data_IF_298379933944
#
_entry.id   IF_298379933944
#
_cell.length_a   1.000
_cell.length_b   1.000
_cell.length_c   1.000
_cell.angle_alpha   90.00
_cell.angle_beta   90.00
_cell.angle_gamma   90.00
#
_symmetry.space_group_name_H-M   'P 1'
#
loop_
_entity.id
_entity.type
_entity.pdbx_description
1 polymer ?
#
# COMPACT_ATOMS: atom_id res chain seq x y z
N UNK A 1 13.76 -19.68 26.15
CA UNK A 1 13.17 -19.17 24.83
C UNK A 1 13.85 -20.01 23.55
N UNK A 2 13.90 -21.15 22.99
CA UNK A 2 14.58 -21.42 21.82
C UNK A 2 14.64 -20.16 20.76
N UNK A 3 15.86 -19.62 20.35
CA UNK A 3 15.56 -18.53 19.36
C UNK A 3 16.04 -19.55 18.19
N UNK A 4 15.34 -20.01 17.55
CA UNK A 4 15.68 -20.69 16.05
C UNK A 4 16.81 -19.61 15.19
N UNK A 5 18.02 -19.95 15.72
CA UNK A 5 18.93 -19.39 14.93
C UNK A 5 18.67 -20.13 13.65
N UNK A 6 18.82 -19.10 12.16
CA UNK A 6 18.85 -18.39 10.99
C UNK A 6 20.55 -18.58 10.54
N UNK A 7 21.57 -19.42 11.65
CA UNK A 7 22.92 -19.12 11.19
C UNK A 7 23.59 -20.13 10.01
N UNK A 8 23.88 -19.32 8.92
CA UNK A 8 24.31 -19.96 7.90
C UNK A 8 23.28 -20.12 6.45
N UNK A 9 21.65 -20.22 6.90
CA UNK A 9 20.99 -19.90 5.93
C UNK A 9 20.41 -18.72 5.16
N UNK A 10 20.31 -18.91 3.80
CA UNK A 10 20.68 -17.52 2.97
C UNK A 10 19.02 -17.94 2.80
N UNK A 11 18.62 -16.42 3.25
CA UNK A 11 16.79 -16.14 2.38
C UNK A 11 16.86 -14.91 1.32
N UNK A 12 15.86 -15.04 0.25
CA UNK A 12 16.14 -13.97 -0.48
C UNK A 12 14.51 -13.24 -0.18
N UNK A 13 14.56 -11.89 -0.35
CA UNK A 13 13.57 -11.31 0.14
C UNK A 13 13.48 -10.70 -1.71
N UNK A 14 12.08 -10.81 -2.26
CA UNK A 14 11.55 -10.38 -3.33
C UNK A 14 10.45 -9.18 -3.49
N UNK A 15 10.00 -8.96 -1.90
CA UNK A 15 9.33 -7.38 -1.91
C UNK A 15 10.14 -6.09 -2.18
N UNK A 16 9.52 -4.80 -2.98
CA UNK A 16 9.94 -3.58 -2.99
C UNK A 16 11.26 -3.63 -1.63
N UNK A 17 11.95 -3.18 -2.18
CA UNK A 17 13.24 -2.76 -1.20
C UNK A 17 12.90 -2.03 0.55
N UNK A 18 12.29 -0.78 0.08
CA UNK A 18 11.44 -0.15 1.31
C UNK A 18 11.00 -0.93 1.94
N UNK A 19 10.36 -2.38 1.53
CA UNK A 19 9.09 -3.03 2.27
C UNK A 19 10.06 -4.39 2.71
N UNK A 20 11.20 -4.17 2.96
CA UNK A 20 12.32 -5.09 3.25
C UNK A 20 13.00 -4.98 4.46
N UNK A 21 13.19 -3.92 4.76
CA UNK A 21 14.17 -3.63 5.51
C UNK A 21 13.77 -3.95 7.26
N UNK A 22 12.72 -4.01 7.26
CA UNK A 22 12.35 -4.47 8.71
C UNK A 22 12.86 -6.19 8.82
N UNK A 23 11.73 -6.79 7.69
CA UNK A 23 12.49 -8.21 7.87
C UNK A 23 13.84 -8.56 7.29
N UNK A 24 14.42 -7.73 6.77
CA UNK A 24 16.18 -7.39 6.60
C UNK A 24 16.83 -8.06 7.65
N UNK A 25 16.83 -6.79 8.76
CA UNK A 25 16.83 -6.43 9.92
C UNK A 25 16.89 -7.78 10.71
N UNK A 26 15.66 -8.00 11.01
CA UNK A 26 15.05 -9.06 12.01
C UNK A 26 15.96 -11.13 11.37
N UNK A 27 16.05 -10.99 10.04
CA UNK A 27 16.55 -12.08 9.52
C UNK A 27 18.27 -12.01 9.66
N UNK A 28 18.83 -10.99 9.57
CA UNK A 28 20.30 -10.71 9.77
C UNK A 28 20.18 -10.66 11.35
N UNK A 29 19.66 -10.64 12.01
CA UNK A 29 19.36 -10.30 13.57
C UNK A 29 19.36 -12.19 13.85
N UNK A 30 19.14 -12.87 13.49
CA UNK A 30 18.84 -14.32 13.86
C UNK A 30 20.07 -15.05 12.81
N UNK A 31 20.94 -14.45 12.01
CA UNK A 31 22.21 -14.81 11.77
C UNK A 31 21.94 -15.46 9.95
N UNK A 32 21.00 -15.16 9.85
CA UNK A 32 20.54 -14.98 8.05
C UNK A 32 21.64 -14.13 7.19
N UNK A 33 22.06 -15.00 6.26
CA UNK A 33 22.73 -14.23 4.84
C UNK A 33 21.49 -13.91 3.97
N UNK A 34 20.95 -12.80 3.84
CA UNK A 34 19.66 -11.31 2.94
C UNK A 34 20.67 -11.73 2.04
N UNK A 35 19.51 -11.96 0.67
CA UNK A 35 19.43 -11.31 -0.46
C UNK A 35 18.42 -10.47 -1.09
N UNK A 36 18.59 -9.49 -1.42
CA UNK A 36 17.67 -8.62 -1.74
C UNK A 36 17.25 -8.83 -3.78
N UNK A 37 16.16 -9.46 -3.77
CA UNK A 37 15.80 -9.83 -5.15
C UNK A 37 14.61 -9.07 -5.66
N UNK A 38 14.15 -7.72 -5.23
CA UNK A 38 12.91 -7.45 -5.58
C UNK A 38 12.40 -7.77 -6.76
N UNK A 39 11.24 -8.55 -7.00
CA UNK A 39 10.41 -8.55 -7.90
C UNK A 39 9.92 -7.80 -8.97
N UNK A 40 9.25 -6.86 -8.10
CA UNK A 40 8.29 -5.49 -8.03
C UNK A 40 8.92 -4.09 -7.29
N UNK A 41 8.57 -3.21 -8.51
CA UNK A 41 9.07 -1.75 -7.56
C UNK A 41 7.97 -1.36 -7.76
N UNK A 42 7.87 -0.19 -6.82
CA UNK A 42 6.82 0.85 -6.46
C UNK A 42 7.46 2.22 -7.24
N UNK A 43 6.60 2.75 -8.18
CA UNK A 43 6.74 3.86 -9.29
C UNK A 43 6.00 4.68 -9.19
N UNK A 44 5.89 5.79 -9.75
CA UNK A 44 4.87 6.84 -9.73
C UNK A 44 4.46 6.34 -11.37
N UNK A 45 2.62 6.83 -11.65
CA UNK A 45 1.90 6.53 -12.10
C UNK A 45 1.98 7.25 -13.86
N UNK A 46 1.70 6.53 -15.02
CA UNK A 46 1.96 7.20 -16.12
C UNK A 46 1.61 8.73 -16.14
N UNK A 47 0.13 8.93 -15.13
CA UNK A 47 0.67 10.51 -15.15
C UNK A 47 1.28 11.13 -14.14
N UNK A 48 2.54 10.60 -13.67
CA UNK A 48 3.49 11.33 -13.00
C UNK A 48 3.21 11.99 -11.68
N UNK A 49 1.59 11.25 -11.30
CA UNK A 49 0.73 11.46 -9.71
C UNK A 49 0.21 12.87 -10.43
N UNK A 50 0.21 13.87 -11.17
CA UNK A 50 -0.83 14.85 -11.56
C UNK A 50 -2.04 15.10 -10.80
N UNK A 51 -2.89 13.50 -11.21
CA UNK A 51 -4.58 13.56 -10.67
C UNK A 51 -4.51 13.80 -9.16
N UNK A 52 -3.24 12.85 -8.77
CA UNK A 52 -3.50 12.92 -7.11
C UNK A 52 -3.34 13.74 -6.62
N UNK A 53 -1.95 14.67 -7.25
CA UNK A 53 -1.69 15.81 -6.15
C UNK A 53 -2.87 16.86 -6.69
N UNK A 54 -3.55 16.98 -7.72
CA UNK A 54 -4.67 17.63 -8.19
C UNK A 54 -5.49 17.68 -7.09
N UNK A 55 -5.94 16.39 -6.58
CA UNK A 55 -7.16 16.35 -5.36
C UNK A 55 -6.69 16.19 -4.37
N UNK A 56 -5.20 15.58 -3.67
CA UNK A 56 -4.82 16.49 -2.48
C UNK A 56 -4.62 18.00 -2.61
N UNK A 57 -4.65 18.77 -3.41
CA UNK A 57 -4.40 19.96 -3.00
C UNK A 57 -5.72 20.75 -2.49
N UNK A 58 -6.96 20.24 -3.87
CA UNK A 58 -8.06 20.49 -3.24
C UNK A 58 -9.40 19.01 -2.05
N UNK A 59 -8.36 18.64 -1.25
CA UNK A 59 -8.90 17.83 -0.25
C UNK A 59 -9.75 17.95 0.63
N UNK A 60 -10.20 19.70 1.18
CA UNK A 60 -11.03 19.59 1.67
C UNK A 60 -12.76 19.44 1.12
N UNK A 61 -12.57 19.69 -0.47
CA UNK A 61 -13.98 19.08 -1.16
C UNK A 61 -14.40 17.67 -1.19
N UNK A 62 -13.59 16.83 -0.66
CA UNK A 62 -14.10 15.02 -0.03
C UNK A 62 -14.24 15.27 1.57
N UNK A 63 -15.33 14.51 1.64
CA UNK A 63 -15.70 14.18 2.53
C UNK A 63 -15.39 12.44 3.44
N UNK A 64 -14.98 11.95 2.37
CA UNK A 64 -13.72 11.26 2.21
C UNK A 64 -12.44 10.47 1.53
N UNK A 65 -11.08 9.85 2.30
CA UNK A 65 -10.58 9.62 1.47
C UNK A 65 -10.09 8.45 1.77
N UNK A 66 -10.26 7.27 0.58
CA UNK A 66 -10.11 5.69 0.63
C UNK A 66 -8.96 5.63 0.15
N UNK A 67 -8.31 4.43 1.21
CA UNK A 67 -6.50 3.97 0.36
C UNK A 67 -6.56 2.47 0.48
N UNK A 68 -6.52 1.64 -0.52
CA UNK A 68 -7.00 0.36 -0.72
C UNK A 68 -5.46 -0.35 -0.14
N UNK A 69 -4.53 0.23 0.03
CA UNK A 69 -3.62 -0.31 0.13
C UNK A 69 -2.02 0.69 0.91
N UNK A 70 -0.90 -0.04 1.37
CA UNK A 70 -0.22 0.87 2.18
C UNK A 70 0.39 1.48 1.25
N UNK A 71 0.76 1.27 -0.19
CA UNK A 71 1.58 1.92 -1.09
C UNK A 71 1.06 3.07 -1.42
N UNK A 72 -0.45 3.20 -1.23
CA UNK A 72 -1.74 4.57 -1.46
C UNK A 72 -1.15 5.15 -0.63
N UNK A 73 -1.55 4.40 0.88
CA UNK A 73 -1.36 5.46 2.04
C UNK A 73 -0.30 6.49 2.00
N UNK A 74 1.08 5.65 1.86
CA UNK A 74 2.39 6.80 2.10
C UNK A 74 2.24 7.40 0.91
N UNK A 75 1.64 7.57 -0.10
CA UNK A 75 1.67 8.84 -1.00
C UNK A 75 0.58 10.30 -0.48
N UNK A 76 -0.55 10.05 0.35
CA UNK A 76 -1.31 10.93 1.17
C UNK A 76 -0.81 11.17 2.07
N UNK A 77 0.02 10.11 2.70
CA UNK A 77 0.25 10.60 4.34
C UNK A 77 0.78 12.25 4.87
N UNK A 78 1.96 12.47 4.07
CA UNK A 78 2.34 13.96 3.79
C UNK A 78 1.69 15.15 4.01
N UNK A 79 0.16 14.91 2.87
CA UNK A 79 -1.02 15.78 2.64
C UNK A 79 -1.69 16.34 3.51
N UNK A 80 -1.86 14.63 4.21
CA UNK A 80 -3.00 14.51 5.83
C UNK A 80 -2.06 15.28 6.93
N UNK A 81 -0.92 15.26 7.37
CA UNK A 81 0.16 15.95 8.30
C UNK A 81 -0.36 17.55 8.41
N UNK A 82 -0.12 17.60 6.84
CA UNK A 82 -0.38 19.55 7.14
C UNK A 82 -1.72 19.87 7.12
N UNK A 83 -3.23 19.50 7.46
CA UNK A 83 -3.77 19.80 7.61
C UNK A 83 -4.46 19.91 8.80
N UNK A 84 -5.31 20.87 9.42
CA UNK A 84 -6.23 21.15 10.72
C UNK A 84 -7.12 20.63 10.60
N UNK A 85 -8.08 20.78 9.30
CA UNK A 85 -9.35 20.20 9.28
C UNK A 85 -8.98 19.03 7.82
N UNK A 86 -9.52 17.67 7.82
CA UNK A 86 -9.27 16.43 7.32
C UNK A 86 -10.45 16.12 6.25
N UNK A 87 -10.71 15.23 5.68
CA UNK A 87 -11.82 14.35 5.60
C UNK A 87 -11.86 13.19 6.21
N UNK A 88 -12.72 12.54 6.19
CA UNK A 88 -13.02 10.86 7.21
C UNK A 88 -11.93 10.02 6.26
N UNK A 89 -11.15 9.22 7.44
CA UNK A 89 -10.23 8.24 6.29
C UNK A 89 -10.78 7.12 6.60
N UNK A 90 -10.50 6.43 5.22
CA UNK A 90 -10.79 4.37 5.07
C UNK A 90 -9.75 3.80 4.78
N UNK A 91 -9.41 2.83 5.68
CA UNK A 91 -8.26 2.09 5.37
C UNK A 91 -8.92 0.47 4.47
N UNK A 92 -8.19 -0.04 3.51
CA UNK A 92 -8.77 -1.74 3.68
C UNK A 92 -8.11 -2.76 4.43
N UNK A 93 -7.08 -2.02 5.48
CA UNK A 93 -6.83 -2.82 6.49
C UNK A 93 -5.39 -2.32 7.10
N UNK A 94 -5.40 -2.41 8.63
CA UNK A 94 -4.27 -2.51 8.80
C UNK A 94 -3.14 -2.06 8.83
N UNK A 95 -2.72 -2.14 8.04
CA UNK A 95 -1.13 -2.01 6.93
C UNK A 95 -1.28 -0.40 6.55
N UNK A 96 -2.53 -0.23 5.66
CA UNK A 96 -2.86 0.95 5.28
C UNK A 96 -3.30 1.88 6.02
N UNK A 97 -4.12 1.22 7.26
CA UNK A 97 -4.33 2.53 8.21
C UNK A 97 -3.22 2.88 9.18
N UNK A 98 -1.82 2.03 9.40
CA UNK A 98 -0.41 2.52 9.98
C UNK A 98 0.34 3.15 8.81
N UNK A 99 0.13 3.20 7.67
CA UNK A 99 0.71 3.86 7.11
C UNK A 99 0.50 5.14 6.33
N UNK A 100 -0.69 5.52 6.99
CA UNK A 100 -1.14 7.20 7.07
C UNK A 100 -0.83 7.37 8.10
N UNK A 101 -0.09 7.31 8.97
CA UNK A 101 -0.10 8.34 10.40
C UNK A 101 -0.59 9.04 11.06
N UNK A 102 -1.83 8.42 10.72
CA UNK A 102 -3.14 9.22 11.46
C UNK A 102 -3.80 8.37 11.66
N UNK A 103 -5.27 8.52 13.02
CA UNK A 103 -6.21 7.93 13.09
C UNK A 103 -6.96 7.45 12.08
N UNK A 104 -7.44 6.67 12.06
CA UNK A 104 -8.12 6.13 10.92
C UNK A 104 -10.14 6.08 10.71
N UNK A 105 -11.02 6.76 10.37
CA UNK A 105 -12.39 6.74 10.97
C UNK A 105 -13.07 5.40 10.49
N UNK A 106 -12.48 4.65 9.53
CA UNK A 106 -13.28 3.41 9.04
C UNK A 106 -12.09 2.37 8.42
N UNK A 107 -12.06 0.85 8.97
CA UNK A 107 -11.32 0.10 8.78
C UNK A 107 -12.53 -1.26 8.48
N UNK A 108 -12.36 -2.32 7.45
CA UNK A 108 -13.03 -3.18 7.43
C UNK A 108 -12.52 -4.23 8.17
N UNK A 109 -13.94 -5.23 8.85
CA UNK A 109 -13.20 -6.82 9.54
C UNK A 109 -12.47 -7.56 8.69
N UNK A 110 -12.36 -7.44 7.45
CA UNK A 110 -11.54 -8.24 6.37
C UNK A 110 -10.70 -7.43 5.91
N UNK A 111 -9.94 -7.28 5.68
CA UNK A 111 -8.68 -6.61 4.62
C UNK A 111 -8.63 -6.91 3.47
N UNK A 112 -10.07 -6.46 2.63
CA UNK A 112 -10.14 -6.90 1.58
C UNK A 112 -11.16 -5.92 0.45
N UNK A 113 -10.85 -5.05 -0.72
CA UNK A 113 -11.26 -4.19 -0.99
C UNK A 113 -13.15 -4.67 -0.91
N UNK A 114 -13.34 -5.65 -1.47
CA UNK A 114 -14.74 -6.09 -1.47
C UNK A 114 -15.51 -5.75 0.17
N UNK A 115 -14.84 -6.48 1.25
CA UNK A 115 -15.27 -6.12 2.56
C UNK A 115 -15.31 -4.51 2.95
N UNK A 116 -14.37 -3.76 2.47
CA UNK A 116 -14.58 -2.38 2.72
C UNK A 116 -15.69 -1.91 2.29
N UNK A 117 -16.19 -2.32 0.89
CA UNK A 117 -17.25 -1.66 0.08
C UNK A 117 -18.67 -2.06 0.73
N UNK A 118 -18.69 -3.48 1.13
CA UNK A 118 -19.31 -4.09 2.10
C UNK A 118 -19.72 -3.19 3.56
N UNK A 119 -18.98 -3.19 4.08
CA UNK A 119 -18.84 -2.95 5.32
C UNK A 119 -19.03 -0.94 5.26
N UNK A 120 -18.21 -0.25 4.11
CA UNK A 120 -18.32 1.43 3.92
C UNK A 120 -20.23 1.83 4.30
N UNK A 121 -19.95 2.93 4.85
CA UNK A 121 -21.30 3.23 5.56
C UNK A 121 -21.84 3.65 4.19
N UNK A 122 -23.50 3.64 4.03
CA UNK A 122 -23.88 4.62 3.11
C UNK A 122 -24.26 5.89 3.51
N UNK A 123 -24.14 6.67 2.32
CA UNK A 123 -24.58 8.07 2.57
C UNK A 123 -24.30 8.76 0.82
N UNK A 124 -24.07 10.24 1.42
CA UNK A 124 -23.53 10.92 -0.12
C UNK A 124 -22.48 12.31 -0.02
N UNK A 125 -21.86 12.23 -0.79
CA UNK A 125 -20.69 13.43 -0.43
C UNK A 125 -19.71 12.83 -1.43
N UNK A 126 -18.63 13.44 -1.32
CA UNK A 126 -17.50 12.87 -2.28
C UNK A 126 -16.06 11.74 -1.58
N UNK A 127 -15.67 11.37 -2.60
CA UNK A 127 -14.69 10.29 -1.94
C UNK A 127 -13.65 10.53 -2.87
N UNK A 128 -12.47 10.47 -2.61
CA UNK A 128 -11.30 10.39 -3.09
C UNK A 128 -10.50 9.05 -2.93
N UNK A 129 -10.46 7.93 -3.78
CA UNK A 129 -10.36 6.81 -3.82
C UNK A 129 -8.58 6.91 -4.23
N UNK A 130 -7.26 6.50 -3.84
CA UNK A 130 -6.12 6.56 -3.78
C UNK A 130 -5.96 5.06 -3.94
N UNK A 131 -5.57 4.82 -4.81
CA UNK A 131 -5.55 2.95 -5.40
C UNK A 131 -4.31 2.97 -6.56
N UNK A 132 -3.98 1.61 -6.78
CA UNK A 132 -2.88 1.02 -7.55
C UNK A 132 -3.54 1.53 -9.03
N UNK A 133 -2.24 1.86 -10.07
CA UNK A 133 -3.25 2.41 -11.68
C UNK A 133 -3.61 1.26 -11.82
N UNK A 134 -3.17 0.02 -11.75
CA UNK A 134 -3.78 -1.45 -12.41
C UNK A 134 -4.99 -1.88 -10.97
N UNK A 135 -5.42 -1.30 -10.16
CA UNK A 135 -6.43 -1.65 -9.68
C UNK A 135 -7.59 -1.42 -10.10
N UNK A 136 -8.56 -2.56 -10.29
CA UNK A 136 -9.87 -2.94 -11.09
C UNK A 136 -10.95 -1.81 -10.38
N UNK A 137 -11.51 -1.44 -11.17
CA UNK A 137 -13.37 -0.59 -10.96
C UNK A 137 -13.78 -0.90 -9.67
N UNK A 138 -13.63 -2.27 -9.21
CA UNK A 138 -14.74 -2.53 -8.19
C UNK A 138 -15.01 -1.71 -6.80
N UNK A 139 -13.66 -1.50 -6.01
CA UNK A 139 -14.54 -0.64 -5.13
C UNK A 139 -14.58 0.87 -5.62
N UNK A 140 -14.14 1.51 -6.59
CA UNK A 140 -15.07 2.56 -6.83
C UNK A 140 -16.26 2.23 -7.26
N UNK A 141 -16.72 1.86 -7.95
CA UNK A 141 -18.38 1.17 -8.45
C UNK A 141 -19.04 0.77 -7.40
N UNK A 142 -18.58 -0.07 -6.21
CA UNK A 142 -18.85 -0.20 -5.22
C UNK A 142 -19.33 0.67 -4.17
N UNK A 143 -18.30 1.61 -4.16
CA UNK A 143 -19.08 3.50 -3.26
C UNK A 143 -19.40 4.49 -3.96
N UNK A 144 -19.74 3.82 -5.25
CA UNK A 144 -20.94 4.57 -6.45
C UNK A 144 -22.24 3.88 -5.56
N UNK A 145 -22.37 2.75 -5.60
CA UNK A 145 -23.38 2.19 -5.43
C UNK A 145 -23.61 2.81 -4.10
N UNK A 146 -23.14 3.21 -3.47
CA UNK A 146 -23.30 3.43 -1.70
C UNK A 146 -23.92 4.33 -1.69
N UNK A 147 -24.04 5.54 -2.91
CA UNK A 147 -24.80 6.87 -3.25
C UNK A 147 -23.29 7.87 -2.98
N UNK A 148 -22.14 7.77 -3.10
CA UNK A 148 -21.29 8.50 -3.38
C UNK A 148 -20.53 8.68 -4.49
N UNK A 149 -20.31 10.24 -4.82
CA UNK A 149 -19.45 10.45 -5.83
C UNK A 149 -18.06 10.13 -5.66
N UNK A 150 -17.83 9.43 -6.70
CA UNK A 150 -16.25 8.64 -6.74
C UNK A 150 -14.72 9.31 -7.78
N UNK A 151 -14.13 9.86 -6.88
CA UNK A 151 -12.70 10.19 -7.75
C UNK A 151 -11.69 9.20 -7.75
N UNK A 152 -11.91 8.27 -8.63
CA UNK A 152 -10.80 7.54 -8.26
C UNK A 152 -9.30 7.52 -9.34
N UNK A 153 -8.07 7.70 -8.53
CA UNK A 153 -6.95 8.37 -8.82
C UNK A 153 -5.62 7.01 -8.43
N UNK A 154 -4.84 6.95 -9.75
CA UNK A 154 -3.59 6.32 -9.14
C UNK A 154 -2.79 7.36 -8.11
N UNK A 155 -2.68 5.89 -7.17
CA UNK A 155 -1.49 7.33 -5.97
C UNK A 155 0.07 6.03 -6.43
N UNK A 156 -0.06 5.07 -6.88
CA UNK A 156 1.49 4.40 -7.87
C UNK A 156 0.99 3.78 -8.66
N UNK A 157 1.87 3.07 -9.65
CA UNK A 157 2.09 1.93 -10.29
C UNK A 157 3.03 1.02 -9.69
N UNK A 158 2.67 0.17 -10.17
CA UNK A 158 3.54 -1.67 -9.74
C UNK A 158 4.16 -1.87 -10.80
N UNK A 159 6.02 -1.90 -11.27
CA UNK A 159 6.68 -2.24 -12.44
C UNK A 159 7.35 -3.98 -11.90
N UNK A 160 6.92 -4.70 -13.07
CA UNK A 160 8.34 -5.73 -12.77
C UNK A 160 9.13 -5.11 -13.17
N UNK A 161 10.46 -6.24 -12.16
CA UNK A 161 11.66 -5.86 -11.75
C UNK A 161 12.43 -7.44 -12.06
N UNK A 162 12.56 -6.77 -13.12
CA UNK A 162 13.67 -8.56 -14.09
C UNK A 162 14.87 -8.55 -12.86
N UNK A 163 14.80 -9.92 -12.69
CA UNK A 163 16.47 -10.28 -11.60
C UNK A 163 17.43 -10.20 -12.91
N UNK A 164 18.97 -10.09 -12.42
CA UNK A 164 19.94 -10.41 -13.12
C UNK A 164 20.47 -12.19 -13.14
N UNK A 165 20.78 -12.66 -14.05
CA UNK A 165 21.81 -13.68 -13.97
C UNK A 165 21.89 -14.46 -12.71
N UNK A 166 22.77 -13.29 -12.29
CA UNK A 166 23.47 -14.15 -10.48
C UNK A 166 22.76 -13.65 -9.82
N UNK A 167 21.66 -12.94 -9.47
CA UNK A 167 20.74 -12.80 -8.54
C UNK A 167 19.64 -14.40 -9.12
N UNK A 168 19.02 -15.06 -10.01
CA UNK A 168 18.66 -15.87 -10.09
C UNK A 168 19.35 -16.88 -9.60
N UNK A 169 21.07 -17.58 -9.76
CA UNK A 169 21.55 -18.17 -8.94
C UNK A 169 21.82 -18.25 -7.67
N UNK A 170 22.24 -16.87 -7.25
CA UNK A 170 22.03 -17.01 -5.91
C UNK A 170 20.35 -17.55 -5.39
N UNK A 171 19.30 -16.71 -5.93
CA UNK A 171 18.00 -17.69 -5.83
C UNK A 171 17.73 -18.81 -5.58
N UNK A 172 18.35 -19.74 -6.15
CA UNK A 172 18.43 -21.25 -7.00
C UNK A 172 19.10 -22.36 -5.43
N UNK A 173 19.93 -21.11 -4.83
CA UNK A 173 20.86 -21.88 -3.87
C UNK A 173 20.75 -21.49 -2.70
N UNK A 174 19.27 -20.68 -2.45
CA UNK A 174 18.91 -20.25 -1.36
C UNK A 174 18.33 -21.03 -0.23
N UNK A 175 18.30 -21.09 1.02
CA UNK A 175 17.57 -22.45 1.51
C UNK A 175 16.02 -21.26 1.45
N UNK A 176 15.34 -20.06 1.77
CA UNK A 176 13.83 -19.76 1.45
C UNK A 176 14.12 -18.50 0.31
N UNK A 177 12.70 -18.10 -0.14
CA UNK A 177 12.40 -17.32 -1.46
C UNK A 177 11.28 -17.02 -0.73
#
# INVERSE_FOLDING_TARGET
MNSTSLAGRTVVLTRPLQQSIQLERELIALGAHVVQMPLIAIALPLDKGEALNTSLANLQQYDWLVVTSANGAAQVAGALSQMSVRPKLAAVGKASADALGVEVDFVPTIARGDELVAQFPRGSGRVLLAQAQDAGGAVADGLRARGYVVDAVAAYATEIVVPSSDDMELAQRADAV
#
